data_IF_414570435563
#
_entry.id   IF_414570435563
#
_cell.length_a   1.000
_cell.length_b   1.000
_cell.length_c   1.000
_cell.angle_alpha   90.00
_cell.angle_beta   90.00
_cell.angle_gamma   90.00
#
_symmetry.space_group_name_H-M   'P 1'
#
loop_
_entity.id
_entity.type
_entity.pdbx_description
1 polymer ?
#
# COMPACT_ATOMS: atom_id res chain seq x y z
N UNK A 1 -14.29 60.68 8.21
CA UNK A 1 -14.88 59.80 7.20
C UNK A 1 -14.28 58.46 7.36
N UNK A 2 -15.24 57.52 8.06
CA UNK A 2 -14.75 56.25 8.09
C UNK A 2 -15.42 55.29 7.01
N UNK A 3 -14.09 54.87 6.24
CA UNK A 3 -14.23 54.23 5.04
C UNK A 3 -14.70 52.93 6.17
N UNK A 4 -16.13 52.28 5.68
CA UNK A 4 -16.62 51.19 5.66
C UNK A 4 -15.95 49.94 5.25
N UNK A 5 -15.12 49.11 5.47
CA UNK A 5 -14.57 47.79 4.90
C UNK A 5 -15.40 46.15 4.57
N UNK A 6 -16.16 46.91 3.34
CA UNK A 6 -17.23 45.98 3.31
C UNK A 6 -16.38 44.36 2.97
N UNK A 7 -16.74 43.97 4.22
CA UNK A 7 -16.56 42.28 4.24
C UNK A 7 -17.25 41.89 3.49
N UNK A 8 -16.43 41.15 2.02
CA UNK A 8 -17.48 40.72 1.14
C UNK A 8 -17.64 39.80 1.63
N UNK A 9 -19.06 38.76 1.75
CA UNK A 9 -19.72 37.43 2.02
C UNK A 9 -18.81 36.38 0.98
N UNK A 10 -17.79 35.73 1.32
CA UNK A 10 -16.95 34.77 0.99
C UNK A 10 -18.38 33.74 0.86
N UNK A 11 -18.84 33.50 -0.58
CA UNK A 11 -19.48 32.22 -0.96
C UNK A 11 -18.61 31.41 -0.83
N UNK A 12 -19.28 30.68 0.47
CA UNK A 12 -18.36 29.22 0.19
C UNK A 12 -19.08 28.41 -0.86
N UNK A 13 -18.82 28.55 -2.05
CA UNK A 13 -19.20 26.89 -2.90
C UNK A 13 -19.18 26.20 -2.25
N UNK A 14 -19.79 25.14 -1.93
CA UNK A 14 -19.58 23.75 -2.08
C UNK A 14 -19.07 23.25 -3.14
N UNK A 15 -17.93 22.43 -2.86
CA UNK A 15 -17.21 21.95 -4.00
C UNK A 15 -18.09 21.39 -4.90
N UNK A 16 -18.40 21.18 -6.47
CA UNK A 16 -19.44 20.24 -6.62
C UNK A 16 -19.11 18.99 -6.63
N UNK A 17 -17.79 18.48 -6.14
CA UNK A 17 -18.24 17.16 -5.81
C UNK A 17 -19.02 16.58 -4.31
N UNK A 18 -19.46 18.02 -3.46
CA UNK A 18 -20.47 17.81 -2.42
C UNK A 18 -21.69 17.53 -2.70
N UNK A 19 -21.71 17.76 -3.92
CA UNK A 19 -23.64 17.91 -4.14
C UNK A 19 -24.00 16.83 -3.97
N UNK A 20 -25.27 17.22 -3.15
CA UNK A 20 -26.17 16.48 -2.22
C UNK A 20 -25.82 15.37 -0.85
N UNK A 21 -24.65 15.58 -0.73
CA UNK A 21 -24.12 15.40 0.51
C UNK A 21 -25.11 16.33 1.65
N UNK A 22 -25.31 15.88 2.72
CA UNK A 22 -25.87 16.71 4.17
C UNK A 22 -24.28 17.08 4.37
N UNK A 23 -24.35 18.56 4.87
CA UNK A 23 -23.78 19.36 5.37
C UNK A 23 -23.21 18.83 6.91
N UNK A 24 -22.28 19.06 7.62
CA UNK A 24 -22.06 18.81 8.67
C UNK A 24 -20.30 19.06 9.03
N UNK A 25 -19.98 18.70 10.56
CA UNK A 25 -18.40 19.32 11.00
C UNK A 25 -17.57 18.52 9.67
N UNK A 26 -17.73 17.57 9.33
CA UNK A 26 -16.95 16.77 8.00
C UNK A 26 -16.58 18.30 7.04
N UNK A 27 -17.52 19.05 6.77
CA UNK A 27 -17.58 19.92 5.86
C UNK A 27 -16.49 21.50 6.14
N UNK A 28 -15.90 20.76 7.51
CA UNK A 28 -15.15 22.18 8.04
C UNK A 28 -13.28 21.85 8.81
N UNK A 29 -13.99 20.38 8.91
CA UNK A 29 -12.44 19.47 9.39
C UNK A 29 -12.48 18.13 8.75
N UNK A 30 -11.38 17.33 9.12
CA UNK A 30 -11.08 16.22 8.25
C UNK A 30 -11.96 15.31 9.44
N UNK A 31 -13.19 14.71 8.94
CA UNK A 31 -14.56 14.10 10.05
C UNK A 31 -15.18 13.06 9.18
N UNK A 32 -14.05 11.75 8.49
CA UNK A 32 -14.69 10.71 7.81
C UNK A 32 -15.99 10.31 8.45
N UNK A 33 -15.92 10.01 9.87
CA UNK A 33 -17.33 9.42 10.26
C UNK A 33 -18.04 10.30 10.15
N UNK A 34 -18.41 11.37 10.60
CA UNK A 34 -19.50 12.05 10.88
C UNK A 34 -19.94 12.45 9.07
N UNK A 35 -19.10 11.94 8.06
CA UNK A 35 -19.88 12.75 6.91
C UNK A 35 -20.30 10.78 6.83
N UNK A 36 -19.95 9.93 6.93
CA UNK A 36 -20.46 8.99 6.64
C UNK A 36 -21.86 8.37 7.04
N UNK A 37 -22.39 8.90 8.76
CA UNK A 37 -22.96 8.73 9.40
C UNK A 37 -24.12 9.74 8.88
N UNK A 38 -24.13 10.87 8.41
CA UNK A 38 -24.73 12.07 8.02
C UNK A 38 -25.08 11.57 6.35
N UNK A 39 -24.61 10.86 5.46
CA UNK A 39 -24.93 10.51 4.21
C UNK A 39 -25.04 9.56 3.54
N UNK A 40 -24.67 7.65 4.77
CA UNK A 40 -25.00 6.66 4.17
C UNK A 40 -26.84 6.41 4.20
N UNK A 41 -26.59 5.20 3.14
CA UNK A 41 -28.27 4.93 3.30
C UNK A 41 -27.84 3.49 4.18
N UNK A 42 -28.75 3.33 4.76
CA UNK A 42 -28.73 1.85 5.68
C UNK A 42 -29.80 1.19 4.54
N UNK A 43 -28.82 0.06 4.67
CA UNK A 43 -29.89 -0.77 3.71
C UNK A 43 -30.14 -2.26 4.39
N UNK A 44 -31.39 -2.52 4.55
CA UNK A 44 -32.13 -3.68 5.47
C UNK A 44 -32.93 -4.91 4.29
N UNK A 45 -32.34 -4.63 2.97
CA UNK A 45 -32.77 -5.54 2.42
C UNK A 45 -32.05 -6.96 1.95
N UNK A 46 -31.96 -7.48 0.73
CA UNK A 46 -31.20 -8.80 0.35
C UNK A 46 -30.44 -8.48 -0.74
N UNK A 47 -29.90 -9.66 -1.55
CA UNK A 47 -29.02 -9.96 -2.46
C UNK A 47 -29.55 -9.88 -4.05
N UNK A 48 -30.99 -9.46 -4.08
CA UNK A 48 -31.72 -9.59 -4.98
C UNK A 48 -31.28 -8.72 -6.44
N UNK A 49 -30.99 -7.49 -5.60
CA UNK A 49 -30.25 -6.10 -6.77
C UNK A 49 -29.25 -6.76 -6.94
N UNK A 50 -28.00 -7.54 -7.00
CA UNK A 50 -26.68 -8.01 -7.17
C UNK A 50 -26.43 -7.95 -8.41
N UNK A 51 -26.15 -7.54 -9.31
CA UNK A 51 -25.26 -7.70 -10.46
C UNK A 51 -24.33 -8.59 -11.03
N UNK A 52 -24.17 -9.36 -11.67
CA UNK A 52 -23.13 -10.41 -12.52
C UNK A 52 -22.13 -9.30 -12.39
N UNK A 53 -20.81 -10.20 -12.36
CA UNK A 53 -18.95 -9.45 -13.25
C UNK A 53 -19.93 -9.06 -14.89
N UNK A 54 -18.89 -8.29 -14.99
CA UNK A 54 -18.94 -7.89 -16.44
C UNK A 54 -18.05 -8.52 -17.28
N UNK A 55 -18.56 -8.40 -19.24
CA UNK A 55 -16.87 -8.97 -19.80
C UNK A 55 -15.58 -8.54 -19.37
N UNK A 56 -15.51 -7.20 -19.53
CA UNK A 56 -14.16 -6.70 -18.20
C UNK A 56 -13.47 -7.54 -17.69
N UNK A 57 -14.52 -7.43 -16.35
CA UNK A 57 -13.98 -7.83 -15.31
C UNK A 57 -13.66 -9.18 -15.21
N UNK A 58 -14.23 -10.18 -16.14
CA UNK A 58 -14.14 -11.76 -16.37
C UNK A 58 -12.93 -11.72 -17.41
N UNK A 59 -12.63 -11.20 -18.13
CA UNK A 59 -11.45 -10.96 -19.04
C UNK A 59 -10.24 -10.22 -17.96
N UNK A 60 -10.16 -9.47 -17.57
CA UNK A 60 -9.06 -9.16 -16.65
C UNK A 60 -8.71 -9.96 -15.44
N UNK A 61 -10.04 -10.40 -14.99
CA UNK A 61 -9.54 -12.10 -13.84
C UNK A 61 -9.02 -12.76 -15.00
N UNK A 62 -9.83 -13.40 -15.60
CA UNK A 62 -8.84 -14.44 -16.55
C UNK A 62 -7.36 -14.00 -16.98
N UNK A 63 -6.92 -13.28 -17.20
CA UNK A 63 -5.91 -13.11 -17.82
C UNK A 63 -4.82 -13.01 -15.95
N UNK A 64 -5.25 -12.69 -15.09
CA UNK A 64 -4.64 -12.51 -14.08
C UNK A 64 -4.61 -14.08 -13.20
N UNK A 65 -5.73 -14.83 -13.61
CA UNK A 65 -5.70 -16.21 -12.83
C UNK A 65 -4.64 -17.27 -13.98
N UNK A 66 -4.59 -17.21 -15.09
CA UNK A 66 -3.98 -17.41 -16.22
C UNK A 66 -2.07 -17.62 -15.95
N UNK A 67 -1.74 -16.51 -14.81
CA UNK A 67 -0.48 -16.04 -14.13
C UNK A 67 -0.08 -17.23 -12.68
N UNK A 68 -1.04 -17.36 -12.20
CA UNK A 68 -1.49 -17.75 -10.55
C UNK A 68 -0.49 -19.46 -10.75
N UNK A 69 -0.61 -20.30 -11.81
CA UNK A 69 0.42 -21.75 -11.84
C UNK A 69 2.01 -21.15 -11.93
N UNK A 70 2.01 -20.54 -12.70
CA UNK A 70 3.28 -20.34 -12.71
C UNK A 70 4.15 -18.85 -11.82
N UNK A 71 4.06 -18.49 -10.81
CA UNK A 71 3.54 -18.11 -9.93
C UNK A 71 4.08 -19.30 -8.52
N UNK A 72 3.04 -20.01 -8.54
CA UNK A 72 2.74 -21.11 -7.62
C UNK A 72 4.13 -22.07 -7.63
N UNK A 73 4.83 -22.25 -9.18
CA UNK A 73 5.62 -23.39 -9.21
C UNK A 73 7.00 -22.30 -8.95
N UNK A 74 7.12 -21.08 -8.79
CA UNK A 74 8.69 -20.47 -8.69
C UNK A 74 7.98 -20.39 -7.40
N UNK A 75 7.08 -20.23 -6.46
CA UNK A 75 6.97 -19.50 -5.32
C UNK A 75 6.63 -17.50 -5.27
N UNK A 76 7.23 -17.39 -6.23
CA UNK A 76 6.73 -15.91 -6.58
C UNK A 76 6.82 -15.52 -8.19
N UNK A 77 5.38 -14.71 -8.72
CA UNK A 77 5.52 -14.60 -10.08
C UNK A 77 7.10 -13.53 -10.59
N UNK A 78 7.61 -12.48 -9.92
CA UNK A 78 8.87 -11.76 -10.51
C UNK A 78 9.05 -10.54 -9.64
N UNK A 79 9.94 -10.05 -8.92
CA UNK A 79 10.62 -9.54 -7.96
C UNK A 79 11.41 -8.16 -8.93
N UNK A 80 11.30 -6.50 -8.56
CA UNK A 80 11.96 -5.79 -8.96
C UNK A 80 12.91 -5.36 -7.38
N UNK A 81 14.36 -6.04 -8.15
CA UNK A 81 15.82 -6.52 -7.19
C UNK A 81 16.37 -5.57 -7.27
N UNK A 82 16.52 -4.20 -7.87
CA UNK A 82 17.14 -3.39 -7.95
C UNK A 82 16.43 -1.67 -7.58
N UNK A 83 14.84 -1.55 -7.63
CA UNK A 83 14.61 -0.43 -7.29
C UNK A 83 13.94 -0.69 -5.79
N UNK A 84 14.37 0.43 -4.91
CA UNK A 84 13.89 0.67 -3.67
C UNK A 84 12.27 1.17 -3.95
N UNK A 85 11.75 0.58 -2.94
CA UNK A 85 10.02 0.83 -3.12
C UNK A 85 10.02 2.41 -2.23
N UNK A 86 9.49 3.20 -3.11
CA UNK A 86 8.81 4.55 -2.15
C UNK A 86 7.50 4.61 -3.54
N UNK A 87 6.91 5.56 -3.24
CA UNK A 87 5.32 6.36 -3.78
C UNK A 87 5.55 6.33 -5.17
N UNK A 88 6.46 6.95 -5.61
CA UNK A 88 6.51 7.40 -6.87
C UNK A 88 7.87 6.84 -7.62
N UNK A 89 8.50 5.45 -6.92
CA UNK A 89 9.17 4.95 -7.64
C UNK A 89 9.29 4.03 -8.84
N UNK A 90 8.22 3.71 -9.11
CA UNK A 90 8.09 2.38 -10.05
C UNK A 90 7.16 3.09 -11.40
N UNK A 91 7.52 2.77 -12.16
CA UNK A 91 6.26 3.12 -13.28
C UNK A 91 4.80 2.93 -13.33
N UNK A 92 3.60 3.41 -13.88
CA UNK A 92 2.25 2.61 -13.95
C UNK A 92 2.06 1.42 -14.65
N UNK A 93 1.92 0.59 -14.71
CA UNK A 93 1.59 -0.98 -14.54
C UNK A 93 -0.17 -1.20 -14.47
N UNK A 94 0.13 -2.35 -15.32
CA UNK A 94 -1.37 -2.60 -15.59
C UNK A 94 -1.69 -3.94 -16.06
N UNK A 95 -3.10 -4.82 -15.77
CA UNK A 95 -3.07 -6.12 -16.35
C UNK A 95 -4.06 -5.56 -18.03
N UNK A 96 -4.64 -5.39 -17.86
CA UNK A 96 -5.21 -4.93 -19.04
C UNK A 96 -5.61 -3.13 -19.37
N UNK A 97 -4.84 -2.42 -19.68
CA UNK A 97 -5.30 -0.81 -19.90
C UNK A 97 -6.22 -0.55 -20.20
N UNK A 98 -6.64 -1.28 -21.59
CA UNK A 98 -7.74 -0.41 -21.97
C UNK A 98 -9.23 -0.99 -21.36
N UNK A 99 -8.72 -1.75 -20.26
CA UNK A 99 -10.04 -2.41 -19.94
C UNK A 99 -10.25 -2.17 -18.33
N UNK A 100 -9.39 -1.94 -17.53
CA UNK A 100 -9.16 -1.39 -16.30
C UNK A 100 -10.52 0.18 -16.09
N UNK A 101 -11.27 -0.27 -15.25
CA UNK A 101 -11.92 1.28 -14.88
C UNK A 101 -11.39 1.74 -13.79
N UNK A 102 -10.42 1.20 -12.79
CA UNK A 102 -9.61 1.15 -11.63
C UNK A 102 -8.61 0.56 -11.56
N UNK A 103 -7.74 1.58 -11.72
CA UNK A 103 -5.99 1.15 -12.24
C UNK A 103 -4.85 1.84 -10.16
N UNK A 104 -4.46 0.99 -11.12
CA UNK A 104 -2.85 1.19 -10.04
C UNK A 104 -2.50 -0.17 -9.56
N UNK A 105 -1.10 -0.67 -10.00
CA UNK A 105 -0.57 -1.58 -9.18
C UNK A 105 0.59 -1.26 -8.30
N UNK A 106 1.87 -2.16 -7.46
CA UNK A 106 2.84 -1.93 -6.97
C UNK A 106 3.98 -1.77 -7.63
N UNK A 107 3.93 -2.37 -8.57
CA UNK A 107 4.90 -2.00 -9.63
C UNK A 107 4.72 -1.98 -10.65
N UNK A 108 5.37 -1.76 -11.90
CA UNK A 108 5.04 -1.75 -13.10
C UNK A 108 4.45 -2.93 -13.82
N UNK A 109 4.36 -3.84 -13.36
CA UNK A 109 3.79 -5.05 -13.58
C UNK A 109 2.51 -5.90 -12.65
N UNK A 110 1.88 -6.62 -13.20
CA UNK A 110 1.01 -7.21 -12.10
C UNK A 110 1.88 -8.66 -11.37
N UNK A 111 1.61 -9.26 -10.37
CA UNK A 111 2.61 -10.32 -9.30
C UNK A 111 3.97 -9.90 -9.47
N UNK A 112 4.21 -8.71 -9.71
CA UNK A 112 5.37 -8.25 -9.79
C UNK A 112 5.55 -7.40 -8.04
N UNK A 113 6.98 -8.27 -7.38
CA UNK A 113 7.38 -7.71 -6.11
C UNK A 113 7.79 -6.81 -6.00
N UNK A 114 7.80 -5.49 -4.91
CA UNK A 114 9.09 -4.52 -4.87
C UNK A 114 10.13 -5.06 -3.59
N UNK A 115 10.89 -4.47 -3.59
CA UNK A 115 12.01 -4.90 -2.32
C UNK A 115 11.46 -3.16 -1.59
N UNK A 116 11.50 -3.53 -0.20
CA UNK A 116 10.82 -2.74 0.59
C UNK A 116 12.30 -2.42 1.68
N UNK A 117 13.61 -2.01 1.46
CA UNK A 117 15.00 -2.39 2.21
C UNK A 117 14.75 -1.65 3.44
N UNK A 118 14.26 -0.60 3.66
CA UNK A 118 14.10 0.40 4.59
C UNK A 118 13.87 -0.63 5.97
N UNK A 119 12.56 -1.66 5.87
CA UNK A 119 12.94 -2.57 7.22
C UNK A 119 13.65 -3.78 7.51
N UNK A 120 14.49 -3.49 6.52
CA UNK A 120 16.14 -4.55 6.68
C UNK A 120 16.65 -5.27 5.60
N UNK A 121 17.92 -4.80 5.50
CA UNK A 121 18.38 -5.31 4.18
C UNK A 121 18.62 -6.66 3.94
N UNK A 122 19.04 -7.45 5.29
CA UNK A 122 19.10 -8.95 5.30
C UNK A 122 17.69 -9.74 5.12
N UNK A 123 16.96 -9.10 5.31
CA UNK A 123 15.60 -9.61 4.75
C UNK A 123 15.29 -9.80 3.32
N UNK A 124 15.74 -8.89 2.55
CA UNK A 124 15.62 -8.37 1.75
C UNK A 124 16.72 -9.25 0.83
N UNK A 125 17.84 -9.19 0.97
CA UNK A 125 18.70 -10.18 0.10
C UNK A 125 18.54 -11.62 0.67
N UNK A 126 18.10 -12.19 2.01
CA UNK A 126 17.69 -13.61 1.85
C UNK A 126 16.78 -13.80 0.88
N UNK A 127 15.87 -12.70 1.06
CA UNK A 127 14.77 -13.35 0.03
C UNK A 127 14.81 -13.62 -1.37
N UNK A 128 15.40 -12.42 -1.93
CA UNK A 128 16.08 -12.70 -3.15
C UNK A 128 16.72 -13.60 -3.67
N UNK A 129 17.54 -14.03 -2.84
CA UNK A 129 18.06 -14.88 -3.28
C UNK A 129 17.94 -16.22 -2.83
N UNK A 130 16.90 -16.87 -2.07
CA UNK A 130 15.74 -17.88 -1.84
C UNK A 130 14.60 -17.83 -3.37
N UNK A 131 14.58 -17.11 -4.23
CA UNK A 131 13.96 -17.00 -5.51
C UNK A 131 14.24 -16.59 -6.43
N UNK A 132 15.88 -16.76 -6.39
CA UNK A 132 17.30 -16.98 -7.31
C UNK A 132 17.14 -15.87 -8.27
N UNK A 133 16.83 -14.61 -7.42
CA UNK A 133 17.28 -13.19 -7.66
C UNK A 133 18.60 -12.57 -7.22
N UNK A 134 19.40 -11.98 -7.77
CA UNK A 134 20.78 -11.28 -6.99
C UNK A 134 20.60 -10.49 -6.52
N UNK A 135 21.23 -9.75 -5.13
CA UNK A 135 20.76 -8.71 -5.19
C UNK A 135 21.45 -7.59 -5.58
N UNK A 136 20.89 -6.33 -5.74
CA UNK A 136 21.41 -5.24 -6.23
C UNK A 136 22.77 -4.89 -5.15
N UNK A 137 24.10 -5.01 -5.94
CA UNK A 137 25.24 -4.47 -4.95
C UNK A 137 25.16 -3.00 -4.50
N UNK A 138 24.75 -1.66 -5.37
CA UNK A 138 24.29 -0.35 -5.28
C UNK A 138 23.30 -0.25 -4.07
N UNK A 139 21.94 -1.30 -4.34
CA UNK A 139 21.07 -1.05 -3.32
C UNK A 139 21.29 -1.81 -1.47
N UNK A 140 22.64 -2.93 -1.11
CA UNK A 140 23.28 -3.44 -0.33
C UNK A 140 23.97 -2.44 0.11
N UNK A 141 24.85 -1.62 -0.98
CA UNK A 141 25.34 -0.19 -0.03
C UNK A 141 24.82 0.73 0.11
N UNK A 142 23.72 1.18 -0.16
CA UNK A 142 22.58 1.83 0.26
C UNK A 142 21.97 2.15 1.45
N UNK A 143 22.11 0.83 1.56
CA UNK A 143 20.98 0.04 2.88
C UNK A 143 21.78 -0.24 3.96
N UNK A 144 23.13 -0.37 3.98
CA UNK A 144 24.25 -0.81 4.67
C UNK A 144 25.25 0.33 5.56
N UNK A 145 25.56 1.04 4.02
CA UNK A 145 26.21 2.66 4.75
C UNK A 145 25.77 3.76 4.80
N UNK A 146 24.75 4.07 4.37
CA UNK A 146 23.97 5.73 4.21
C UNK A 146 22.89 5.47 4.85
N UNK A 147 22.00 4.23 4.56
CA UNK A 147 20.55 4.41 5.18
C UNK A 147 20.64 3.65 6.17
N UNK A 148 20.55 3.50 7.28
CA UNK A 148 20.64 2.47 9.21
C UNK A 148 19.03 2.13 8.53
N UNK A 149 17.97 0.57 8.54
CA UNK A 149 17.33 -0.18 8.43
C UNK A 149 16.62 0.15 9.85
N UNK A 150 14.93 -0.20 10.05
CA UNK A 150 14.56 -0.40 11.20
C UNK A 150 14.93 -2.02 11.71
N UNK A 151 15.39 -2.53 10.74
CA UNK A 151 16.13 -4.18 11.19
C UNK A 151 17.07 -4.02 12.28
N UNK A 152 18.25 -3.18 11.28
CA UNK A 152 19.61 -2.91 11.71
C UNK A 152 19.40 -1.86 13.39
N UNK A 153 18.37 -1.21 13.47
CA UNK A 153 18.27 -0.24 14.35
C UNK A 153 17.54 -1.10 15.60
N UNK A 154 16.89 -1.77 15.72
CA UNK A 154 16.42 -2.61 16.83
C UNK A 154 17.57 -3.80 17.17
N UNK A 155 18.20 -4.51 16.04
CA UNK A 155 18.58 -5.06 16.56
C UNK A 155 20.26 -4.53 17.43
N UNK A 156 20.49 -3.45 17.29
CA UNK A 156 21.46 -2.48 17.95
C UNK A 156 21.40 -2.23 19.41
N UNK A 157 20.42 -2.18 19.52
CA UNK A 157 19.59 -1.59 20.96
C UNK A 157 18.69 -3.10 21.80
N UNK A 158 18.91 -4.03 20.91
CA UNK A 158 18.25 -5.45 21.87
C UNK A 158 18.98 -6.03 23.17
N UNK A 159 18.54 -5.44 23.79
CA UNK A 159 19.16 -6.46 25.56
C UNK A 159 19.54 -7.78 24.98
N UNK A 160 21.04 -8.55 25.76
CA UNK A 160 20.84 -9.72 26.14
C UNK A 160 20.03 -11.01 25.94
N UNK A 161 18.95 -10.54 27.03
CA UNK A 161 18.27 -11.31 27.17
C UNK A 161 16.88 -11.49 26.26
N UNK A 162 16.75 -10.21 25.75
CA UNK A 162 15.36 -9.87 24.69
C UNK A 162 16.20 -11.01 23.51
N UNK A 163 17.25 -11.00 23.08
CA UNK A 163 17.78 -11.28 21.79
C UNK A 163 18.02 -13.47 22.34
N UNK A 164 18.00 -13.54 23.70
CA UNK A 164 17.87 -15.37 24.27
C UNK A 164 16.70 -15.75 24.29
N UNK A 165 16.04 -14.68 24.52
CA UNK A 165 14.28 -14.88 24.31
C UNK A 165 13.76 -14.84 23.30
N UNK A 166 13.78 -14.76 22.30
CA UNK A 166 13.74 -14.84 20.57
C UNK A 166 14.74 -15.94 19.94
N UNK A 167 15.86 -16.15 20.51
CA UNK A 167 16.32 -17.68 19.95
C UNK A 167 15.85 -18.69 20.71
N UNK A 168 15.33 -18.78 21.42
CA UNK A 168 15.26 -19.82 22.33
C UNK A 168 13.69 -20.09 22.12
N UNK A 169 12.94 -19.41 21.52
CA UNK A 169 11.85 -19.37 20.86
C UNK A 169 10.56 -19.15 21.81
N UNK A 170 10.82 -18.57 22.97
CA UNK A 170 10.15 -17.85 24.09
C UNK A 170 9.42 -16.75 23.66
N UNK A 171 9.83 -15.58 22.93
CA UNK A 171 9.29 -14.70 22.33
C UNK A 171 9.57 -14.68 20.74
N UNK A 172 8.79 -14.77 19.82
CA UNK A 172 8.85 -15.37 18.50
C UNK A 172 8.15 -14.43 17.55
N UNK A 173 8.53 -13.99 16.22
CA UNK A 173 7.08 -12.71 15.64
C UNK A 173 7.18 -11.66 16.06
N UNK A 174 8.34 -11.42 16.95
CA UNK A 174 8.22 -9.95 17.00
C UNK A 174 8.50 -8.98 15.18
N UNK A 175 8.12 -7.51 14.76
CA UNK A 175 8.05 -7.15 14.13
C UNK A 175 9.49 -6.69 14.06
N UNK A 176 10.32 -6.85 14.29
CA UNK A 176 11.82 -6.90 14.41
C UNK A 176 12.33 -6.69 12.98
N UNK A 177 11.88 -7.29 12.03
CA UNK A 177 12.59 -7.83 10.36
C UNK A 177 11.68 -7.46 9.31
N UNK A 178 10.57 -6.95 9.67
CA UNK A 178 9.29 -6.60 8.53
C UNK A 178 8.69 -5.29 8.77
N UNK A 179 7.66 -4.92 7.82
CA UNK A 179 7.04 -3.92 8.25
C UNK A 179 5.75 -4.00 9.12
N UNK A 180 5.82 -3.30 10.49
CA UNK A 180 5.09 -3.73 11.62
C UNK A 180 3.05 -3.55 11.20
N UNK A 181 2.97 -2.84 10.16
CA UNK A 181 1.33 -2.90 10.22
C UNK A 181 0.37 -2.21 11.21
N UNK A 182 -0.29 -2.52 10.94
CA UNK A 182 -0.99 -1.90 12.20
C UNK A 182 -1.45 -0.49 12.97
#
# INVERSE_FOLDING_TARGET
>A
MAMAITTETETTLTPDAWRGFAPGPWTEQVDVRDFIQRNYAPYTGDASFLAGPTARTTGIWSKLLAMFPAERERGIHDVDASTPSTITSHAPGYIDEANELIVGLQTDAPLKRAIIPNGGWRMVENALRTYGYEPDPDVKRIFTQYRKTHNDGVFDVYPPDVRKARSSHIITGLPDAYGRGR
#
